data_IF_961527393739
#
_entry.id   IF_961527393739
#
_cell.length_a   1.000
_cell.length_b   1.000
_cell.length_c   1.000
_cell.angle_alpha   90.00
_cell.angle_beta   90.00
_cell.angle_gamma   90.00
#
_symmetry.space_group_name_H-M   'P 1'
#
loop_
_entity.id
_entity.type
_entity.pdbx_description
1 polymer ?
#
# COMPACT_ATOMS: atom_id res chain seq x y z
N UNK A 1 -20.81 4.58 4.29
CA UNK A 1 -21.06 4.19 3.13
C UNK A 1 -20.23 4.38 2.59
N UNK A 2 -20.58 3.51 1.70
CA UNK A 2 -19.19 3.09 0.41
C UNK A 2 -19.67 4.22 -0.60
N UNK A 3 -19.39 5.08 -1.53
CA UNK A 3 -20.09 5.99 -2.11
C UNK A 3 -19.24 5.96 -3.59
N UNK A 4 -17.73 4.69 -4.09
CA UNK A 4 -17.40 4.88 -4.95
C UNK A 4 -17.22 3.34 -5.29
N UNK A 5 -16.62 3.08 -6.41
CA UNK A 5 -16.12 1.34 -6.74
C UNK A 5 -15.19 1.13 -6.37
N UNK A 6 -14.67 0.57 -5.03
CA UNK A 6 -13.76 0.07 -4.56
C UNK A 6 -13.15 -1.91 -5.23
N UNK A 7 -11.79 -1.68 -5.33
CA UNK A 7 -11.29 -3.25 -5.26
C UNK A 7 -11.36 -3.59 -4.48
N UNK A 8 -11.79 -4.80 -4.45
CA UNK A 8 -11.53 -5.72 -2.93
C UNK A 8 -10.63 -6.00 -2.93
N UNK A 9 -10.15 -6.62 -1.53
CA UNK A 9 -8.91 -7.65 -1.78
C UNK A 9 -7.37 -6.91 -0.87
N UNK A 10 -7.15 -7.54 0.30
CA UNK A 10 -6.22 -6.92 0.94
C UNK A 10 -4.78 -7.59 0.63
N UNK A 11 -4.85 -8.86 -0.02
CA UNK A 11 -4.01 -10.03 0.12
C UNK A 11 -3.74 -10.20 -1.11
N UNK A 12 -2.65 -10.34 -1.97
CA UNK A 12 -2.75 -10.16 -3.53
C UNK A 12 -1.09 -10.54 -3.59
N UNK A 13 -1.26 -11.57 -4.47
CA UNK A 13 0.32 -11.80 -4.98
C UNK A 13 0.02 -11.89 -6.24
N UNK A 14 1.34 -11.76 -7.12
CA UNK A 14 1.30 -11.32 -8.73
C UNK A 14 2.56 -11.32 -9.36
N UNK A 15 2.94 -11.20 -10.54
CA UNK A 15 4.16 -10.87 -11.22
C UNK A 15 4.60 -9.45 -12.02
N UNK A 16 5.70 -9.34 -11.17
CA UNK A 16 6.19 -8.29 -12.27
C UNK A 16 5.58 -7.94 -14.24
N UNK A 17 5.07 -7.28 -14.39
CA UNK A 17 5.27 -6.96 -15.40
C UNK A 17 6.49 -6.07 -16.23
N UNK A 18 6.41 -4.98 -15.45
CA UNK A 18 7.59 -3.83 -15.17
C UNK A 18 7.65 -3.31 -14.02
N UNK A 19 8.96 -3.34 -13.70
CA UNK A 19 9.37 -2.33 -12.77
C UNK A 19 10.65 -1.32 -13.24
N UNK A 20 10.73 -0.32 -12.32
CA UNK A 20 11.57 0.92 -12.39
C UNK A 20 12.73 0.81 -11.59
N UNK A 21 12.84 -0.54 -10.73
CA UNK A 21 13.97 -0.87 -9.92
C UNK A 21 14.92 -1.76 -10.48
N UNK A 22 15.95 -1.88 -10.27
CA UNK A 22 17.19 -2.90 -11.09
C UNK A 22 16.58 -4.05 -10.44
N UNK A 23 16.24 -3.86 -8.92
CA UNK A 23 16.27 -5.46 -8.01
C UNK A 23 14.90 -6.05 -8.48
N UNK A 24 14.14 -5.47 -9.22
CA UNK A 24 12.93 -6.23 -9.63
C UNK A 24 12.65 -6.86 -10.90
N UNK A 25 12.70 -8.09 -11.27
CA UNK A 25 12.80 -8.15 -12.47
C UNK A 25 11.06 -8.87 -13.58
N UNK A 26 10.99 -8.67 -14.50
CA UNK A 26 10.06 -8.68 -15.31
C UNK A 26 9.81 -10.48 -15.11
N UNK A 27 8.49 -10.63 -15.05
CA UNK A 27 8.09 -12.41 -14.47
C UNK A 27 8.41 -12.72 -13.09
N UNK A 28 8.59 -11.76 -12.43
CA UNK A 28 9.15 -12.02 -11.06
C UNK A 28 8.07 -12.01 -10.44
N UNK A 29 8.05 -13.60 -9.46
CA UNK A 29 6.59 -13.25 -8.61
C UNK A 29 6.67 -12.70 -7.02
N UNK A 30 6.32 -11.49 -7.07
CA UNK A 30 6.05 -10.48 -5.96
C UNK A 30 4.45 -10.90 -5.28
N UNK A 31 4.76 -10.84 -3.74
CA UNK A 31 3.78 -10.54 -2.61
C UNK A 31 3.58 -8.93 -2.44
N UNK A 32 2.33 -8.24 -2.78
CA UNK A 32 2.11 -6.80 -2.89
C UNK A 32 1.74 -6.63 -0.88
N UNK A 33 2.77 -5.58 -0.43
CA UNK A 33 2.13 -5.01 0.43
C UNK A 33 1.38 -4.26 0.53
N UNK A 34 -0.09 -3.99 1.45
CA UNK A 34 -1.08 -3.10 1.28
C UNK A 34 -0.40 -1.66 1.82
N UNK A 35 0.34 -2.13 3.10
CA UNK A 35 0.28 -1.44 3.73
C UNK A 35 1.38 -0.34 3.27
N UNK A 36 1.35 1.03 3.36
CA UNK A 36 2.04 1.93 2.30
C UNK A 36 2.43 3.21 3.26
N UNK A 37 2.99 3.16 4.44
CA UNK A 37 3.81 4.14 5.67
C UNK A 37 3.86 5.27 4.79
N UNK A 38 3.92 6.19 5.53
CA UNK A 38 4.50 7.73 4.94
C UNK A 38 6.08 7.83 5.10
N UNK A 39 6.84 7.49 5.81
CA UNK A 39 8.07 6.92 6.43
C UNK A 39 8.53 8.24 6.94
N UNK A 40 7.81 9.71 6.88
CA UNK A 40 8.28 10.83 7.37
C UNK A 40 7.46 11.54 8.86
N UNK A 41 6.97 10.03 9.57
CA UNK A 41 6.03 10.23 10.96
C UNK A 41 7.08 10.10 11.73
N UNK A 42 7.08 10.63 13.33
CA UNK A 42 7.26 10.20 14.24
C UNK A 42 7.46 8.69 14.35
N UNK A 43 6.31 8.09 13.77
CA UNK A 43 6.04 6.53 14.27
C UNK A 43 6.83 5.76 12.89
N UNK A 44 6.87 6.57 11.80
CA UNK A 44 7.92 5.60 10.82
C UNK A 44 9.54 5.52 11.10
N UNK A 45 9.68 6.65 11.74
CA UNK A 45 11.43 6.87 12.33
C UNK A 45 11.63 5.99 13.14
N UNK A 46 10.08 5.98 14.04
CA UNK A 46 10.42 5.11 15.35
C UNK A 46 10.55 3.20 14.42
N UNK A 47 10.45 2.79 13.62
CA UNK A 47 9.91 1.68 13.04
C UNK A 47 8.80 0.98 13.67
N UNK A 48 7.92 2.25 13.89
CA UNK A 48 6.59 1.16 14.15
C UNK A 48 5.94 2.28 13.36
N UNK A 49 5.84 1.46 11.94
CA UNK A 49 5.28 1.82 10.77
C UNK A 49 3.82 1.91 10.81
N UNK A 50 3.20 0.62 11.60
CA UNK A 50 1.91 0.46 12.12
C UNK A 50 1.14 1.18 12.49
N UNK A 51 1.73 2.39 13.17
CA UNK A 51 1.21 3.63 14.14
C UNK A 51 1.56 4.60 13.42
N UNK A 52 1.75 4.78 12.00
CA UNK A 52 1.64 5.64 10.89
C UNK A 52 0.48 6.28 11.08
N UNK A 53 0.59 7.83 11.29
CA UNK A 53 -0.72 8.76 11.56
C UNK A 53 -1.17 9.19 9.85
N UNK A 54 -0.43 8.84 8.75
CA UNK A 54 -0.61 9.02 7.15
C UNK A 54 -0.76 7.98 6.83
N UNK A 55 -0.77 6.71 7.36
CA UNK A 55 -1.00 5.83 6.79
C UNK A 55 -1.66 5.09 5.41
N UNK A 56 -1.18 5.02 4.65
CA UNK A 56 -2.03 4.79 3.58
C UNK A 56 -2.37 3.38 2.98
N UNK A 57 -3.02 2.66 3.17
CA UNK A 57 -3.58 1.17 3.27
C UNK A 57 -4.46 1.19 2.27
N UNK A 58 -3.29 0.34 1.09
CA UNK A 58 -4.77 0.22 0.09
C UNK A 58 -5.96 -0.43 0.26
N UNK A 59 -6.89 -0.03 -0.37
CA UNK A 59 -8.53 -0.51 0.01
C UNK A 59 -9.33 -0.27 1.34
N UNK A 60 -8.47 0.87 2.28
CA UNK A 60 -9.37 1.32 3.58
C UNK A 60 -10.09 1.96 3.10
N UNK A 61 -11.60 2.35 3.33
CA UNK A 61 -11.91 3.39 2.89
C UNK A 61 -11.46 4.82 4.26
N UNK A 62 -10.40 5.33 4.61
CA UNK A 62 -10.34 5.97 5.39
C UNK A 62 -10.11 7.47 5.09
N UNK A 63 -9.30 7.55 3.39
CA UNK A 63 -8.41 8.42 2.65
C UNK A 63 -9.07 8.95 1.24
N UNK A 64 -10.67 9.38 1.61
CA UNK A 64 -11.03 9.72 0.79
C UNK A 64 -11.60 10.71 1.27
N UNK A 65 -11.89 12.61 1.17
CA UNK A 65 -12.47 13.73 1.90
C UNK A 65 -14.00 14.00 1.13
N UNK A 66 -14.02 13.17 0.08
CA UNK A 66 -15.55 13.57 -0.85
C UNK A 66 -15.91 11.93 -0.93
N UNK A 67 -16.28 11.18 0.16
CA UNK A 67 -17.55 10.27 -0.03
C UNK A 67 -18.76 11.14 -0.74
#
# INVERSE_FOLDING_TARGET
MIKAPMVLGHEVIGKVIHSDSSKLHEGQTVAINPSKPCGHCKYCIEHNENQCTEMRFFWQCHVFPSC
#
